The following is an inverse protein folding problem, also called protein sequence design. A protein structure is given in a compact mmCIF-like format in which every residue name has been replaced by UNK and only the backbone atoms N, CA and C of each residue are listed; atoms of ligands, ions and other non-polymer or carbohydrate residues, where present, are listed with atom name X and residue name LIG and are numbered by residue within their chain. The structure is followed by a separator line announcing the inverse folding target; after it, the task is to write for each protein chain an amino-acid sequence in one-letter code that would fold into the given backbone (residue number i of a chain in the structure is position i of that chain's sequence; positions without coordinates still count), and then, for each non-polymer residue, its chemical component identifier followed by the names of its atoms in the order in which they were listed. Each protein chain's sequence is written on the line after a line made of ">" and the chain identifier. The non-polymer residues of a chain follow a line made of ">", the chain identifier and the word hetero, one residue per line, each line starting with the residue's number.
data_IF_473972800949
#
_entry.id   IF_473972800949
#
_cell.length_a   1.000
_cell.length_b   1.000
_cell.length_c   1.000
_cell.angle_alpha   90.00
_cell.angle_beta   90.00
_cell.angle_gamma   90.00
#
_symmetry.space_group_name_H-M   'P 1'
#
loop_
_entity.id
_entity.type
_entity.pdbx_description
1 polymer ?
#
# COMPACT_ATOMS: atom_id res chain seq x y z
N UNK A 1 -4.94 -8.97 -22.45
CA UNK A 1 -4.75 -7.51 -21.73
C UNK A 1 -5.75 -7.90 -20.46
N UNK A 2 -5.32 -7.79 -19.14
CA UNK A 2 -6.02 -7.88 -18.02
C UNK A 2 -4.81 -8.74 -16.89
N UNK A 3 -4.03 -7.67 -16.53
CA UNK A 3 -3.05 -8.30 -15.65
C UNK A 3 -4.06 -7.77 -14.05
N UNK A 4 -2.63 -7.65 -12.81
CA UNK A 4 -3.45 -7.27 -11.96
C UNK A 4 -3.56 -6.02 -11.51
N UNK A 5 -3.44 -5.51 -12.93
CA UNK A 5 -4.78 -3.94 -12.82
C UNK A 5 -5.82 -4.07 -12.80
N UNK A 6 -6.63 -5.42 -13.93
CA UNK A 6 -8.03 -5.72 -14.05
C UNK A 6 -8.33 -6.46 -12.70
N UNK A 7 -7.59 -6.77 -11.93
CA UNK A 7 -8.00 -8.06 -10.94
C UNK A 7 -8.12 -7.65 -9.75
N UNK A 8 -7.05 -6.18 -9.24
CA UNK A 8 -7.17 -5.27 -8.31
C UNK A 8 -8.58 -5.15 -7.35
N UNK A 9 -9.21 -4.58 -7.67
CA UNK A 9 -10.88 -4.20 -7.10
C UNK A 9 -11.26 -5.78 -6.46
N UNK A 10 -10.94 -6.81 -7.86
CA UNK A 10 -11.37 -7.80 -6.88
C UNK A 10 -10.65 -8.96 -5.99
N UNK A 11 -9.68 -8.18 -5.97
CA UNK A 11 -8.27 -9.08 -5.05
C UNK A 11 -8.25 -8.12 -3.54
N UNK A 12 -8.19 -6.98 -3.84
CA UNK A 12 -8.51 -5.70 -2.62
C UNK A 12 -9.53 -5.51 -1.86
N UNK A 13 -10.95 -5.75 -2.93
CA UNK A 13 -11.95 -5.06 -2.17
C UNK A 13 -12.49 -3.58 -2.85
N UNK A 14 -13.72 -3.92 -3.35
CA UNK A 14 -13.86 -2.20 -3.93
C UNK A 14 -13.53 -1.31 -3.01
N UNK A 15 -13.78 -1.08 -1.78
CA UNK A 15 -13.54 -0.15 -0.41
C UNK A 15 -12.10 0.23 -0.92
N UNK A 16 -11.45 -0.78 -0.83
CA UNK A 16 -9.33 -0.36 -1.11
C UNK A 16 -9.45 0.32 -2.60
N UNK A 17 -10.09 -0.12 -3.53
CA UNK A 17 -9.93 0.31 -4.76
C UNK A 17 -10.44 1.82 -4.80
N UNK A 18 -11.42 1.95 -4.31
CA UNK A 18 -12.19 3.36 -3.93
C UNK A 18 -10.78 4.19 -3.23
N UNK A 19 -10.26 3.74 -2.29
CA UNK A 19 -8.89 4.63 -1.95
C UNK A 19 -7.92 4.52 -2.12
N UNK A 20 -7.61 3.14 -3.34
CA UNK A 20 -6.11 3.06 -3.28
C UNK A 20 -6.19 2.31 -5.00
N UNK A 21 -5.24 2.70 -5.14
CA UNK A 21 -5.45 2.99 -7.08
C UNK A 21 -4.17 2.20 -7.51
N UNK A 22 -4.19 1.10 -8.70
CA UNK A 22 -2.57 0.88 -8.52
C UNK A 22 -2.31 1.66 -10.03
N UNK A 23 -1.40 2.37 -9.69
CA UNK A 23 -0.89 3.61 -10.33
C UNK A 23 0.09 2.95 -11.45
N UNK A 24 1.13 1.79 -11.37
CA UNK A 24 2.22 0.78 -12.56
C UNK A 24 1.92 -0.07 -11.85
N UNK A 25 2.12 -1.26 -12.95
CA UNK A 25 2.85 -2.77 -12.83
C UNK A 25 3.89 -3.25 -13.86
N UNK A 26 5.24 -3.58 -12.63
CA UNK A 26 6.21 -3.74 -13.02
C UNK A 26 6.00 -4.90 -13.41
N UNK A 27 5.86 -5.65 -14.71
CA UNK A 27 5.94 -6.52 -15.09
C UNK A 27 7.16 -7.57 -15.35
N UNK A 28 8.04 -6.86 -15.34
CA UNK A 28 9.76 -7.58 -15.42
C UNK A 28 9.78 -8.76 -14.51
N UNK A 29 10.31 -10.44 -14.87
CA UNK A 29 10.57 -10.85 -13.90
C UNK A 29 11.39 -11.10 -12.65
N UNK A 30 12.52 -10.05 -12.88
CA UNK A 30 13.18 -9.24 -12.38
C UNK A 30 12.67 -8.57 -11.01
N UNK A 31 11.77 -7.64 -10.96
CA UNK A 31 11.32 -6.83 -10.56
C UNK A 31 9.83 -7.07 -9.94
N UNK A 32 9.01 -7.44 -10.49
CA UNK A 32 7.59 -7.56 -10.26
C UNK A 32 6.91 -6.60 -9.42
N UNK A 33 6.66 -5.90 -9.49
CA UNK A 33 6.31 -4.30 -8.21
C UNK A 33 5.39 -3.24 -8.64
N UNK A 34 4.14 -3.56 -7.63
CA UNK A 34 2.94 -3.19 -7.98
C UNK A 34 2.79 -1.59 -7.24
N UNK A 35 2.94 -1.02 -7.63
CA UNK A 35 3.05 0.81 -7.48
C UNK A 35 1.31 0.97 -7.15
N UNK A 36 1.39 1.50 -5.57
CA UNK A 36 -0.29 1.26 -5.27
C UNK A 36 -0.26 3.17 -4.99
N UNK A 37 -0.99 3.91 -5.65
CA UNK A 37 -1.39 5.09 -4.77
C UNK A 37 -2.60 5.45 -3.48
N UNK A 38 -2.07 5.76 -2.39
CA UNK A 38 -3.73 5.37 -1.72
C UNK A 38 -3.98 7.13 -1.31
N UNK A 39 -5.17 7.19 -1.00
CA UNK A 39 -5.48 8.80 -0.79
C UNK A 39 -5.02 9.05 0.77
N UNK A 40 -5.46 8.25 1.52
CA UNK A 40 -5.32 8.73 2.69
C UNK A 40 -4.35 7.65 3.65
N UNK A 41 -2.99 8.44 4.47
CA UNK A 41 -2.60 7.74 5.53
C UNK A 41 -3.19 6.28 5.92
N UNK A 42 -4.00 6.40 6.65
CA UNK A 42 -5.22 5.25 6.98
C UNK A 42 -4.91 4.31 6.15
N UNK A 43 -5.67 4.49 5.22
CA UNK A 43 -5.83 3.68 3.94
C UNK A 43 -4.18 2.67 3.35
N UNK A 44 -3.48 3.86 3.51
CA UNK A 44 -1.90 3.45 3.28
C UNK A 44 -1.62 2.76 3.88
N UNK A 45 -1.69 2.30 5.36
CA UNK A 45 -1.36 1.83 6.49
C UNK A 45 -2.28 0.28 6.20
N UNK A 46 -3.27 0.90 6.14
CA UNK A 46 -3.90 -1.21 6.13
C UNK A 46 -3.94 -1.83 4.95
N UNK A 47 -3.30 -1.18 3.89
CA UNK A 47 -2.81 -1.67 2.92
C UNK A 47 -1.58 -2.26 2.83
N UNK A 48 -0.71 -1.78 3.51
CA UNK A 48 0.44 -2.47 3.84
C UNK A 48 0.33 -3.45 4.48
N UNK A 49 -0.41 -3.26 5.76
CA UNK A 49 -0.69 -4.81 6.73
C UNK A 49 -0.89 -5.87 5.51
N UNK A 50 -2.14 -5.85 5.00
CA UNK A 50 -2.80 -6.74 4.07
C UNK A 50 -1.88 -6.95 2.87
N UNK A 51 -0.98 -6.14 2.32
CA UNK A 51 -0.08 -6.39 1.50
C UNK A 51 0.57 -7.68 1.21
N UNK A 52 1.21 -8.15 2.29
CA UNK A 52 1.44 -9.73 2.11
C UNK A 52 0.54 -11.07 2.03
N UNK A 53 -1.01 -10.22 2.60
CA UNK A 53 -1.59 -10.93 2.11
C UNK A 53 -2.77 -10.68 0.57
N UNK A 54 -2.64 -9.82 -0.04
CA UNK A 54 -2.81 -9.46 -1.30
C UNK A 54 -2.05 -9.69 -1.98
N UNK A 55 -0.84 -9.79 -1.82
CA UNK A 55 0.26 -10.55 -2.83
C UNK A 55 0.18 -12.17 -3.24
N UNK A 56 -0.41 -12.59 -1.68
CA UNK A 56 -0.28 -14.12 -1.97
C UNK A 56 -1.68 -14.63 -2.74
N UNK A 57 -3.00 -13.62 -2.64
CA UNK A 57 -3.81 -13.75 -3.29
C UNK A 57 -3.57 -13.72 -4.74
N UNK A 58 -3.11 -12.44 -5.24
CA UNK A 58 -2.75 -12.39 -6.56
C UNK A 58 -1.80 -12.82 -7.41
N UNK A 59 -0.89 -14.41 -6.43
CA UNK A 59 0.20 -15.34 -6.77
C UNK A 59 -0.90 -16.41 -6.99
N UNK A 60 -1.82 -16.34 -5.86
CA UNK A 60 -2.57 -18.20 -6.16
C UNK A 60 -3.41 -17.84 -7.85
N UNK A 61 -3.76 -16.49 -8.29
CA UNK A 61 -5.03 -16.34 -9.25
C UNK A 61 -4.33 -16.21 -10.17
N UNK A 62 -3.51 -15.14 -10.43
CA UNK A 62 -2.34 -14.72 -11.45
C UNK A 62 -1.26 -16.08 -12.03
N UNK A 63 -0.67 -16.33 -11.17
CA UNK A 63 0.17 -17.86 -10.77
C UNK A 63 1.42 -17.04 -10.19
N UNK A 64 1.80 -18.04 -9.47
CA UNK A 64 3.06 -18.11 -8.30
C UNK A 64 4.13 -17.11 -8.70
N UNK A 65 4.38 -16.42 -8.30
CA UNK A 65 5.88 -15.28 -8.56
C UNK A 65 4.81 -13.95 -8.99
N UNK A 66 3.80 -13.53 -9.62
CA UNK A 66 3.58 -12.37 -10.41
C UNK A 66 3.10 -11.54 -9.55
N UNK A 67 3.38 -11.01 -8.34
CA UNK A 67 3.50 -9.91 -7.67
C UNK A 67 4.79 -10.61 -6.66
N UNK A 68 5.40 -9.62 -6.62
CA UNK A 68 6.86 -10.18 -5.52
C UNK A 68 7.00 -8.46 -4.90
N UNK A 69 6.55 -7.49 -5.01
CA UNK A 69 6.65 -6.35 -3.86
C UNK A 69 5.31 -5.46 -4.08
N UNK A 70 4.72 -4.90 -3.60
CA UNK A 70 3.49 -3.81 -3.59
C UNK A 70 4.03 -2.43 -3.09
N UNK A 71 4.54 -1.51 -4.01
CA UNK A 71 4.93 -0.09 -3.00
C UNK A 71 3.59 0.24 -2.77
N UNK A 72 3.45 0.94 -1.82
CA UNK A 72 2.50 1.76 -1.20
C UNK A 72 2.95 3.57 -0.71
N UNK A 73 2.35 4.24 -1.96
CA UNK A 73 2.61 5.68 -1.95
C UNK A 73 1.69 6.27 -1.54
N UNK A 74 1.74 6.90 -0.18
CA UNK A 74 0.70 7.87 0.61
C UNK A 74 1.16 8.86 1.37
N UNK A 75 0.07 9.81 1.01
CA UNK A 75 0.20 11.00 1.23
C UNK A 75 1.42 11.73 2.30
N UNK A 76 1.21 10.84 3.43
CA UNK A 76 2.19 10.64 4.58
C UNK A 76 3.24 9.74 4.86
N UNK A 77 3.48 8.39 3.70
CA UNK A 77 4.40 7.90 3.43
C UNK A 77 5.66 7.87 3.52
N UNK A 78 6.19 8.45 4.98
CA UNK A 78 7.62 7.64 5.43
C UNK A 78 8.48 6.44 4.89
N UNK A 79 8.91 6.37 3.71
CA UNK A 79 9.29 5.11 3.83
C UNK A 79 10.58 5.11 4.63
N UNK A 80 10.41 4.03 5.51
CA UNK A 80 11.17 3.28 6.70
C UNK A 80 12.03 2.47 6.02
N UNK A 81 12.37 3.42 5.22
CA UNK A 81 13.65 1.68 5.01
C UNK A 81 13.75 0.77 6.07
N UNK A 82 14.51 -0.07 6.09
CA UNK A 82 15.28 -0.75 6.96
C UNK A 82 16.10 -0.36 7.61
N UNK A 83 15.88 -0.01 8.39
CA UNK A 83 17.05 0.20 9.94
C UNK A 83 17.24 -0.64 11.17
N UNK A 84 18.46 -1.00 11.27
CA UNK A 84 18.10 -2.10 12.01
C UNK A 84 17.67 -1.88 13.53
N UNK A 85 17.42 -2.59 14.46
CA UNK A 85 16.88 -2.21 15.78
C UNK A 85 18.20 -1.92 16.34
N UNK A 86 18.44 -0.78 16.52
CA UNK A 86 19.36 -0.18 17.40
C UNK A 86 17.92 0.68 18.84
N UNK A 87 18.59 0.36 20.14
CA UNK A 87 18.29 -0.10 21.42
C UNK A 87 17.25 1.42 21.78
N UNK A 88 16.03 1.45 22.23
CA UNK A 88 15.55 2.76 22.67
C UNK A 88 16.34 3.65 23.47
N UNK A 89 16.05 4.91 22.87
CA UNK A 89 16.52 6.15 23.19
C UNK A 89 15.43 6.68 23.45
N UNK A 90 14.92 7.50 24.67
CA UNK A 90 13.76 8.15 25.17
C UNK A 90 13.88 9.22 24.83
N UNK A 91 13.74 10.28 23.82
CA UNK A 91 13.73 11.42 23.99
C UNK A 91 12.53 12.29 23.17
N UNK A 92 11.36 12.95 23.58
CA UNK A 92 10.62 13.21 22.72
C UNK A 92 9.06 13.46 22.52
N UNK A 93 8.15 13.92 22.75
CA UNK A 93 6.66 13.74 21.96
C UNK A 93 7.01 15.16 20.75
N UNK A 94 7.41 14.59 19.73
CA UNK A 94 6.67 15.53 18.79
C UNK A 94 5.76 15.18 17.70
N UNK A 95 4.98 15.94 18.12
CA UNK A 95 3.28 16.21 17.00
C UNK A 95 4.25 16.54 15.86
N UNK A 96 3.57 16.78 14.68
CA UNK A 96 1.99 17.23 14.07
C UNK A 96 1.34 15.95 14.54
N UNK A 97 -0.04 16.36 15.02
CA UNK A 97 -1.41 16.13 14.07
C UNK A 97 -1.06 16.78 13.28
N UNK A 98 -1.23 15.90 11.58
CA UNK A 98 -2.33 16.39 10.70
C UNK A 98 -4.03 16.86 11.31
N UNK A 99 -4.83 17.98 11.90
CA UNK A 99 -5.20 18.64 10.80
C UNK A 99 -5.44 18.42 9.94
N UNK A 100 -7.17 17.97 10.32
CA UNK A 100 -8.13 19.00 10.25
C UNK A 100 -8.49 18.71 8.76
N UNK A 101 -9.96 18.89 8.38
CA UNK A 101 -10.74 19.00 7.59
C UNK A 101 -11.59 17.97 7.02
N UNK A 102 -12.36 17.20 7.41
CA UNK A 102 -13.46 16.33 6.90
C UNK A 102 -14.63 16.76 7.64
N UNK A 103 -15.32 17.65 7.90
CA UNK A 103 -16.75 18.02 8.19
C UNK A 103 -16.84 19.08 7.24
N UNK A 104 -17.87 19.20 6.86
CA UNK A 104 -19.40 19.43 6.93
C UNK A 104 -20.50 19.02 5.98
N UNK A 105 -21.83 18.69 6.10
CA UNK A 105 -22.94 18.60 4.83
C UNK A 105 -23.91 17.82 5.52
N UNK A 106 -24.59 18.75 6.27
CA UNK A 106 -26.26 18.72 6.27
C UNK A 106 -26.46 20.46 6.83
#
# INVERSE_FOLDING_TARGET
>A
MGGVMGRWPQIVGDDLANHCVPLRYDEDPAARVLTVSCDSTAWATQLRLLAPQLVARLNADLGQGTVRMIKVVGPGARSAGSGRCGRPAARGPATPTAEALLSPGR
#
